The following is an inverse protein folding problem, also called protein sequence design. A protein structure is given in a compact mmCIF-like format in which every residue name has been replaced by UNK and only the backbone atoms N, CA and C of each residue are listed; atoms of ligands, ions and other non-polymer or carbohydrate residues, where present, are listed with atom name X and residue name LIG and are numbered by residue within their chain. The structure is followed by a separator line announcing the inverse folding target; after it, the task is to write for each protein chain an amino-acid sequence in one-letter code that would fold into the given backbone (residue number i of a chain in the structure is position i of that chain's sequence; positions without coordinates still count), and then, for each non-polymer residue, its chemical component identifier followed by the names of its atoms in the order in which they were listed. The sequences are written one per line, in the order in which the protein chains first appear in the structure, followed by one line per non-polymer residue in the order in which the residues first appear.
data_IF_876856401665
#
_entry.id   IF_876856401665
#
_cell.length_a   1.000
_cell.length_b   1.000
_cell.length_c   1.000
_cell.angle_alpha   90.00
_cell.angle_beta   90.00
_cell.angle_gamma   90.00
#
_symmetry.space_group_name_H-M   'P 1'
#
loop_
_entity.id
_entity.type
_entity.pdbx_description
1 polymer ?
#
# COMPACT_ATOMS: atom_id res chain seq x y z
N UNK A 1 -13.32 -0.14 -15.49
CA UNK A 1 -11.95 -0.46 -15.60
C UNK A 1 -11.88 -0.98 -17.15
N UNK A 2 -11.17 -0.70 -18.30
CA UNK A 2 -11.13 -1.16 -19.46
C UNK A 2 -10.49 -2.61 -19.60
N UNK A 3 -10.69 -3.13 -20.38
CA UNK A 3 -10.27 -4.68 -20.27
C UNK A 3 -8.57 -4.26 -20.77
N UNK A 4 -8.33 -3.69 -21.27
CA UNK A 4 -6.75 -3.17 -22.17
C UNK A 4 -6.11 -3.06 -20.69
N UNK A 5 -6.58 -2.43 -19.82
CA UNK A 5 -5.66 -1.62 -18.77
C UNK A 5 -5.62 -3.42 -17.51
N UNK A 6 -7.16 -3.90 -17.32
CA UNK A 6 -7.02 -5.01 -16.89
C UNK A 6 -5.79 -6.19 -17.41
N UNK A 7 -5.80 -6.29 -18.65
CA UNK A 7 -4.99 -7.67 -19.06
C UNK A 7 -3.46 -6.95 -19.18
N UNK A 8 -3.39 -5.18 -19.42
CA UNK A 8 -1.90 -4.96 -19.28
C UNK A 8 -1.85 -5.08 -17.67
N UNK A 9 -2.10 -4.75 -16.71
CA UNK A 9 -1.68 -5.39 -15.47
C UNK A 9 -1.55 -6.57 -15.00
N UNK A 10 -2.74 -7.35 -15.66
CA UNK A 10 -2.12 -8.86 -15.05
C UNK A 10 -0.97 -9.80 -16.07
N UNK A 11 -0.66 -8.79 -17.40
CA UNK A 11 0.52 -9.47 -17.89
C UNK A 11 2.06 -8.76 -16.93
N UNK A 12 1.71 -7.68 -16.68
CA UNK A 12 2.85 -7.42 -15.95
C UNK A 12 3.09 -7.75 -14.37
N UNK A 13 2.25 -7.71 -14.25
CA UNK A 13 2.12 -8.62 -12.35
C UNK A 13 1.28 -9.74 -12.08
N UNK A 14 1.52 -10.82 -13.41
CA UNK A 14 1.35 -12.02 -13.43
C UNK A 14 1.98 -12.70 -11.82
N UNK A 15 0.57 -13.17 -10.94
CA UNK A 15 0.60 -13.68 -9.55
C UNK A 15 0.57 -12.56 -8.69
N UNK A 16 0.56 -11.23 -8.82
CA UNK A 16 0.86 -10.14 -8.02
C UNK A 16 -0.44 -9.37 -8.64
N UNK A 17 -1.41 -9.69 -9.18
CA UNK A 17 -2.59 -8.79 -9.41
C UNK A 17 -3.81 -9.92 -9.37
N UNK A 18 -5.37 -9.74 -8.81
CA UNK A 18 -6.61 -10.50 -8.27
C UNK A 18 -6.98 -9.22 -9.07
N UNK A 19 -8.26 -10.68 -9.45
CA UNK A 19 -9.84 -9.91 -9.63
C UNK A 19 -11.00 -10.73 -8.65
N UNK A 20 -10.47 -11.39 -8.01
CA UNK A 20 -11.20 -12.81 -7.43
C UNK A 20 -11.53 -11.28 -6.35
N UNK A 21 -13.27 -11.75 -6.04
CA UNK A 21 -13.61 -11.25 -4.95
C UNK A 21 -13.42 -11.32 -3.88
N UNK A 22 -13.07 -12.05 -2.88
CA UNK A 22 -12.53 -12.53 -2.03
C UNK A 22 -11.44 -11.41 -1.46
N UNK A 23 -10.25 -11.14 -2.61
CA UNK A 23 -9.21 -10.63 -2.70
C UNK A 23 -9.61 -8.94 -2.80
N UNK A 24 -10.57 -8.95 -3.34
CA UNK A 24 -10.82 -7.19 -3.69
C UNK A 24 -11.04 -6.86 -2.12
N UNK A 25 -12.75 -7.84 -1.51
CA UNK A 25 -13.22 -7.68 -0.24
C UNK A 25 -12.12 -7.42 1.29
N UNK A 26 -11.05 -8.03 1.03
CA UNK A 26 -9.90 -7.71 2.12
C UNK A 26 -9.44 -6.29 1.82
N UNK A 27 -9.20 -5.69 0.52
CA UNK A 27 -8.76 -4.04 0.40
C UNK A 27 -9.82 -3.45 0.00
N UNK A 28 -11.40 -3.83 0.91
CA UNK A 28 -12.68 -3.19 0.50
C UNK A 28 -12.79 -1.53 1.23
N UNK A 29 -12.23 -1.76 2.54
CA UNK A 29 -12.03 -0.26 2.97
C UNK A 29 -11.06 -0.80 4.70
N UNK A 30 -10.75 0.09 5.24
CA UNK A 30 -9.91 0.26 6.71
C UNK A 30 -10.57 0.07 8.13
N UNK A 31 -10.03 0.18 8.90
CA UNK A 31 -10.85 0.48 9.92
C UNK A 31 -11.80 1.71 10.82
N UNK A 32 -12.16 1.95 9.61
CA UNK A 32 -13.42 3.24 9.41
C UNK A 32 -14.51 2.70 9.50
N UNK A 33 -15.71 3.95 9.31
CA UNK A 33 -16.92 3.35 9.88
C UNK A 33 -17.45 3.34 8.50
N UNK A 34 -17.09 3.29 7.23
CA UNK A 34 -17.69 3.49 5.76
C UNK A 34 -17.97 1.85 5.75
N UNK A 35 -19.03 2.12 4.54
CA UNK A 35 -19.48 0.65 3.75
C UNK A 35 -18.39 0.52 2.61
N UNK A 36 -17.63 -1.03 3.11
CA UNK A 36 -16.85 -1.34 1.65
C UNK A 36 -17.30 -1.14 0.49
N UNK A 37 -16.34 -0.54 -0.27
CA UNK A 37 -16.21 -0.51 -1.87
C UNK A 37 -15.22 -1.50 -2.53
N UNK A 38 -15.80 -2.16 -3.03
CA UNK A 38 -14.66 -3.33 -4.14
C UNK A 38 -14.27 -2.62 -5.57
N UNK A 39 -13.14 -2.50 -4.91
CA UNK A 39 -12.54 -1.85 -6.24
C UNK A 39 -12.15 -3.20 -7.46
N UNK A 40 -12.02 -3.08 -8.59
CA UNK A 40 -12.43 -3.81 -9.93
C UNK A 40 -11.13 -4.63 -9.43
N UNK A 41 -9.95 -4.45 -9.37
CA UNK A 41 -8.62 -5.40 -8.91
C UNK A 41 -7.66 -4.75 -7.79
N UNK A 42 -7.05 -5.84 -7.30
CA UNK A 42 -5.69 -5.27 -6.16
C UNK A 42 -4.54 -6.18 -7.04
N UNK A 43 -3.45 -4.90 -7.19
CA UNK A 43 -2.58 -5.02 -7.44
C UNK A 43 -1.58 -4.82 -6.31
N UNK A 44 -0.38 -5.77 -6.72
CA UNK A 44 1.00 -5.94 -5.03
C UNK A 44 1.96 -5.39 -5.59
N UNK A 45 2.52 -3.96 -5.86
CA UNK A 45 3.82 -3.88 -6.13
C UNK A 45 4.79 -4.27 -5.46
N UNK A 46 6.00 -4.68 -5.66
CA UNK A 46 7.38 -4.50 -4.86
C UNK A 46 8.17 -3.45 -4.86
N UNK A 47 8.11 -2.91 -5.87
CA UNK A 47 9.36 -1.62 -6.20
C UNK A 47 8.23 -0.37 -6.36
N UNK A 48 9.10 0.75 -6.26
CA UNK A 48 9.13 2.14 -6.92
C UNK A 48 8.74 1.79 -8.19
N UNK A 49 9.56 1.37 -8.68
CA UNK A 49 9.20 1.70 -10.38
C UNK A 49 7.92 1.22 -11.09
N UNK A 50 7.48 0.05 -9.80
CA UNK A 50 6.63 -0.86 -10.55
C UNK A 50 4.79 -0.03 -10.17
N UNK A 51 5.43 0.94 -8.97
CA UNK A 51 4.27 1.35 -8.38
C UNK A 51 3.59 2.35 -9.59
N UNK A 52 4.96 3.05 -10.01
CA UNK A 52 5.10 4.40 -10.91
C UNK A 52 4.27 3.72 -12.47
N UNK A 53 4.67 2.48 -13.17
CA UNK A 53 4.27 1.75 -13.67
C UNK A 53 3.08 2.10 -13.75
N UNK A 54 2.43 1.50 -12.97
CA UNK A 54 0.89 1.37 -12.27
C UNK A 54 -0.28 2.60 -12.49
N UNK A 55 0.75 3.58 -11.77
CA UNK A 55 0.12 4.86 -12.17
C UNK A 55 0.13 5.49 -13.38
N UNK A 56 1.10 5.15 -14.03
CA UNK A 56 1.21 6.16 -15.51
C UNK A 56 0.12 5.38 -15.98
N UNK A 57 -0.20 3.87 -15.79
CA UNK A 57 -1.24 3.17 -16.66
C UNK A 57 -2.62 3.69 -16.49
N UNK A 58 -2.28 3.91 -15.55
CA UNK A 58 -3.63 3.97 -14.99
C UNK A 58 -4.27 5.07 -15.17
N UNK A 59 -3.31 6.38 -15.14
CA UNK A 59 -3.84 7.95 -15.35
C UNK A 59 -3.90 7.98 -16.89
N UNK A 60 -3.39 7.08 -17.68
CA UNK A 60 -3.24 7.90 -19.26
C UNK A 60 -4.82 7.33 -19.48
N UNK A 61 -5.35 6.01 -18.99
CA UNK A 61 -6.65 5.29 -19.05
C UNK A 61 -7.54 6.10 -18.09
N UNK A 62 -7.35 7.07 -17.08
CA UNK A 62 -8.60 7.58 -15.86
C UNK A 62 -9.00 6.46 -15.46
N UNK A 63 -8.20 5.41 -14.88
CA UNK A 63 -8.97 4.53 -14.19
C UNK A 63 -8.13 5.31 -12.56
N UNK A 64 -9.08 5.52 -11.31
CA UNK A 64 -9.06 6.12 -10.01
C UNK A 64 -8.14 4.87 -9.52
N UNK A 65 -7.29 4.82 -8.33
CA UNK A 65 -6.33 4.26 -7.69
C UNK A 65 -6.22 4.54 -6.15
N UNK A 66 -6.51 3.58 -5.18
CA UNK A 66 -6.50 3.95 -4.26
C UNK A 66 -5.28 3.02 -3.27
N UNK A 67 -4.57 3.66 -2.89
CA UNK A 67 -3.57 2.87 -2.30
C UNK A 67 -4.13 2.12 -0.75
N UNK A 68 -3.61 0.94 -0.66
CA UNK A 68 -3.79 0.37 0.61
C UNK A 68 -2.51 0.30 1.60
N UNK A 69 -2.08 0.36 2.60
CA UNK A 69 -1.18 0.17 3.78
C UNK A 69 -1.68 -1.24 4.25
N UNK A 70 -1.82 -0.61 5.55
CA UNK A 70 -2.11 -1.68 6.93
C UNK A 70 -3.83 -1.44 6.97
N UNK A 71 -4.25 -0.64 6.16
CA UNK A 71 -5.57 -0.48 6.45
C UNK A 71 -6.24 0.22 7.73
N UNK A 72 -5.28 0.64 8.32
CA UNK A 72 -5.86 1.25 10.02
C UNK A 72 -6.38 2.65 10.04
N UNK A 73 -6.46 3.16 8.46
CA UNK A 73 -7.46 4.59 8.22
C UNK A 73 -8.57 4.48 8.37
N UNK A 74 -9.14 5.60 9.66
CA UNK A 74 -10.35 6.25 10.21
C UNK A 74 -10.89 6.77 9.40
N UNK A 75 -10.79 7.52 8.44
CA UNK A 75 -10.90 8.65 7.74
C UNK A 75 -11.41 8.10 6.47
N UNK A 76 -11.65 6.76 6.32
CA UNK A 76 -12.10 6.22 4.65
C UNK A 76 -11.13 6.59 3.56
N UNK A 77 -9.85 6.42 3.58
CA UNK A 77 -8.82 6.71 2.84
C UNK A 77 -8.34 5.50 2.13
N UNK A 78 -8.58 4.48 2.79
CA UNK A 78 -8.33 3.04 2.74
C UNK A 78 -9.63 2.42 1.77
N UNK A 79 -11.12 2.67 1.35
CA UNK A 79 -12.29 2.62 0.94
C UNK A 79 -11.66 2.59 -0.34
N UNK A 80 -12.52 1.19 -1.56
CA UNK A 80 -12.09 1.18 -2.26
C UNK A 80 -12.89 2.24 -3.35
N UNK A 81 -12.77 1.84 -4.68
CA UNK A 81 -13.50 2.36 -5.68
C UNK A 81 -13.74 1.46 -6.62
N UNK A 82 -14.84 1.79 -7.21
CA UNK A 82 -15.91 0.84 -7.51
C UNK A 82 -15.51 1.03 -9.46
N UNK A 83 -15.24 1.61 -9.77
CA UNK A 83 -14.21 2.31 -11.01
C UNK A 83 -12.89 2.30 -11.36
N UNK A 84 -12.21 2.09 -10.16
CA UNK A 84 -10.39 2.10 -9.90
C UNK A 84 -10.12 0.51 -9.33
N UNK A 85 -8.81 0.99 -8.81
CA UNK A 85 -8.12 -0.58 -8.78
C UNK A 85 -7.64 -0.46 -6.94
N UNK A 86 -7.10 -0.89 -6.59
CA UNK A 86 -6.60 -0.64 -5.07
C UNK A 86 -4.85 -1.09 -5.42
N UNK A 87 -4.25 -0.36 -4.92
CA UNK A 87 -2.54 -1.05 -4.70
C UNK A 87 -2.23 -0.95 -3.52
N UNK A 88 -2.19 -2.65 -2.90
CA UNK A 88 -1.86 -3.10 -1.95
C UNK A 88 -0.52 -3.29 -1.80
N UNK A 89 0.43 -2.21 -0.40
CA UNK A 89 1.86 -1.88 -0.39
C UNK A 89 2.35 -3.28 0.07
N UNK A 90 1.58 -3.96 0.67
CA UNK A 90 1.80 -5.13 1.83
C UNK A 90 3.51 -6.05 1.42
N UNK A 91 3.44 -5.67 0.09
CA UNK A 91 5.40 -6.53 -0.19
C UNK A 91 6.08 -5.41 -0.14
N UNK A 92 6.00 -4.10 0.23
CA UNK A 92 6.85 -2.48 0.29
C UNK A 92 7.19 -2.52 1.41
N UNK A 93 7.37 -3.41 2.37
CA UNK A 93 7.66 -3.25 3.63
C UNK A 93 9.24 -3.68 4.22
N UNK A 94 10.43 -3.53 3.18
CA UNK A 94 11.74 -3.79 3.37
C UNK A 94 12.18 -2.12 3.95
N UNK A 95 13.21 -2.15 5.46
CA UNK A 95 13.71 -1.43 5.80
C UNK A 95 15.29 -1.16 4.42
N UNK A 96 15.47 -0.12 4.24
CA UNK A 96 16.72 -0.01 3.13
C UNK A 96 17.61 0.15 3.79
N UNK A 97 18.02 1.88 4.34
CA UNK A 97 19.42 1.92 5.11
C UNK A 97 18.83 2.35 6.26
N UNK A 98 19.81 2.14 7.65
CA UNK A 98 19.72 2.82 8.85
C UNK A 98 20.93 4.06 9.20
N UNK A 99 20.87 5.31 9.09
CA UNK A 99 21.76 5.89 9.69
C UNK A 99 21.82 6.66 10.97
N UNK A 100 22.09 5.96 12.10
CA UNK A 100 21.71 6.13 13.36
C UNK A 100 22.22 7.26 13.88
N UNK A 101 23.47 7.62 13.64
CA UNK A 101 24.53 8.90 13.69
C UNK A 101 23.77 9.81 12.97
N UNK A 102 23.08 10.09 11.98
CA UNK A 102 21.99 11.40 11.82
C UNK A 102 20.36 11.43 11.77
N UNK A 103 20.04 10.17 12.94
CA UNK A 103 18.87 9.91 13.22
C UNK A 103 18.13 9.75 11.56
N UNK A 104 18.20 9.43 11.04
CA UNK A 104 17.12 8.90 9.79
C UNK A 104 17.32 7.63 9.53
N UNK A 105 16.23 6.68 8.51
CA UNK A 105 16.41 6.13 7.82
C UNK A 105 15.61 5.93 6.71
N UNK A 106 15.67 5.17 5.56
CA UNK A 106 15.01 4.90 4.28
C UNK A 106 14.09 3.70 4.36
N UNK A 107 12.83 3.36 4.53
CA UNK A 107 11.82 2.56 4.69
C UNK A 107 11.02 2.02 3.38
N UNK A 108 11.08 1.46 2.79
CA UNK A 108 9.37 0.97 2.20
C UNK A 108 8.20 1.63 2.48
N UNK A 109 7.22 1.75 1.85
CA UNK A 109 6.15 2.25 2.16
C UNK A 109 5.39 1.53 3.55
N UNK A 110 5.09 0.26 3.22
CA UNK A 110 4.46 -0.53 4.28
C UNK A 110 5.05 -0.96 5.62
N UNK A 111 6.17 -0.34 5.90
CA UNK A 111 7.04 -0.67 6.76
C UNK A 111 6.05 0.04 7.92
N UNK A 112 5.64 -0.98 9.05
CA UNK A 112 4.89 -0.45 10.27
C UNK A 112 6.21 0.07 11.02
N UNK A 113 5.97 1.14 11.90
CA UNK A 113 6.15 1.39 13.44
C UNK A 113 6.55 0.24 14.28
N UNK A 114 5.95 -0.27 14.64
CA UNK A 114 6.44 -1.80 15.03
C UNK A 114 7.76 -2.36 14.53
N UNK A 115 7.16 -2.79 13.43
CA UNK A 115 8.64 -3.58 12.37
C UNK A 115 10.03 -2.05 12.51
N UNK A 116 9.32 -1.34 12.31
CA UNK A 116 10.65 -0.34 12.14
C UNK A 116 11.44 -0.51 13.47
N UNK A 117 10.81 -0.13 14.61
CA UNK A 117 11.44 -0.52 16.03
C UNK A 117 12.13 -1.63 16.35
N UNK A 118 11.66 -2.78 16.24
CA UNK A 118 12.34 -4.08 16.58
C UNK A 118 13.53 -4.24 15.41
N UNK A 119 13.61 -3.30 14.36
CA UNK A 119 15.12 -3.42 13.47
C UNK A 119 15.90 -2.71 14.00
N UNK A 120 15.38 -1.51 14.68
CA UNK A 120 16.21 -0.58 15.36
C UNK A 120 16.94 -0.53 16.97
N UNK A 121 16.56 -1.62 17.24
CA UNK A 121 17.04 -1.65 18.84
C UNK A 121 18.15 -1.80 18.89
N UNK A 122 18.93 -2.77 18.16
CA UNK A 122 20.32 -2.86 18.70
C UNK A 122 21.17 -1.66 18.02
N UNK A 123 20.34 -0.36 16.80
CA UNK A 123 21.42 0.40 16.76
C UNK A 123 20.83 1.69 18.22
N UNK A 124 20.05 1.53 19.39
CA UNK A 124 19.74 2.07 20.11
C UNK A 124 19.45 3.39 20.00
N UNK A 125 18.20 3.79 18.96
CA UNK A 125 17.30 4.78 18.29
C UNK A 125 16.00 4.59 17.47
N UNK A 126 15.00 4.40 17.68
CA UNK A 126 13.73 4.16 18.01
C UNK A 126 13.25 5.37 17.27
N UNK A 127 11.91 5.04 16.90
CA UNK A 127 10.76 6.10 15.29
C UNK A 127 9.62 6.62 17.16
N UNK A 128 9.47 7.65 17.17
CA UNK A 128 8.59 7.80 18.48
C UNK A 128 7.12 8.31 18.42
N UNK A 129 7.08 7.85 17.18
CA UNK A 129 4.99 8.58 16.70
C UNK A 129 4.82 7.21 16.94
N UNK A 130 3.25 7.34 17.72
CA UNK A 130 2.77 5.97 18.03
C UNK A 130 1.42 6.53 17.47
N UNK A 131 0.59 6.10 16.45
CA UNK A 131 -0.53 6.59 15.79
C UNK A 131 -1.76 5.37 17.29
N UNK A 132 -0.90 4.75 17.92
CA UNK A 132 -2.05 3.82 18.27
C UNK A 132 -2.49 2.57 17.54
N UNK A 133 -2.43 2.41 16.32
CA UNK A 133 -2.37 1.03 15.33
C UNK A 133 -1.07 0.93 15.15
N UNK A 134 -1.07 -0.54 14.43
CA UNK A 134 0.17 -0.74 14.13
C UNK A 134 0.47 0.07 12.33
N UNK A 135 0.40 1.03 11.97
CA UNK A 135 -0.09 1.58 10.93
C UNK A 135 1.52 1.91 10.20
N UNK A 136 1.34 1.96 8.87
CA UNK A 136 2.62 1.82 7.64
C UNK A 136 2.98 3.53 8.01
N UNK A 137 4.18 3.67 8.09
CA UNK A 137 4.91 4.97 7.76
C UNK A 137 4.64 5.48 6.79
N UNK A 138 4.25 4.91 5.51
CA UNK A 138 3.70 5.71 4.29
C UNK A 138 2.20 6.06 4.25
N UNK A 139 1.40 5.58 5.39
CA UNK A 139 0.50 5.81 5.27
C UNK A 139 0.27 7.13 6.67
N UNK A 140 1.34 7.35 7.25
CA UNK A 140 1.30 8.37 8.47
C UNK A 140 1.86 9.35 7.95
N UNK A 141 2.43 9.58 6.57
CA UNK A 141 4.00 10.66 5.88
C UNK A 141 3.02 11.61 5.06
#
# INVERSE_FOLDING_TARGET
MNENVQSELKKIFNGRFSTSESTRANYARGEDTYDPVLSQAVVFPETNEEVSQILKLCNDHKVPVVPFGTGTSLEGNAVGNSNGITISLEKMNKVLTVNAEDFDCRVQANVTRKQLNEYLREDGVFFPIDPGADAALGGMA
#
